data_IF_474261659253
#
_entry.id   IF_474261659253
#
_cell.length_a   1.000
_cell.length_b   1.000
_cell.length_c   1.000
_cell.angle_alpha   90.00
_cell.angle_beta   90.00
_cell.angle_gamma   90.00
#
_symmetry.space_group_name_H-M   'P 1'
#
loop_
_entity.id
_entity.type
_entity.pdbx_description
1 polymer ?
#
# COMPACT_ATOMS: atom_id res chain seq x y z
N UNK A 1 -8.31 -19.59 0.28
CA UNK A 1 -7.83 -19.05 -1.24
C UNK A 1 -8.01 -17.44 -1.54
N UNK A 2 -9.80 -17.10 -1.59
CA UNK A 2 -10.14 -15.86 -2.00
C UNK A 2 -9.42 -14.66 -1.55
N UNK A 3 -8.76 -14.82 -0.40
CA UNK A 3 -8.50 -13.86 0.55
C UNK A 3 -6.73 -13.81 0.32
N UNK A 4 -6.15 -14.87 -0.40
CA UNK A 4 -4.60 -14.62 -1.27
C UNK A 4 -4.95 -13.78 -2.43
N UNK A 5 -5.69 -14.57 -3.18
CA UNK A 5 -6.37 -13.85 -4.83
C UNK A 5 -6.24 -12.33 -4.39
N UNK A 6 -6.74 -11.33 -3.25
CA UNK A 6 -6.80 -10.38 -3.49
C UNK A 6 -5.47 -9.95 -2.89
N UNK A 7 -4.75 -10.31 -2.11
CA UNK A 7 -3.22 -9.50 -2.21
C UNK A 7 -2.54 -9.70 -3.00
N UNK A 8 -2.97 -10.52 -4.16
CA UNK A 8 -1.64 -10.47 -4.88
C UNK A 8 -2.49 -9.83 -6.38
N UNK A 9 -3.81 -9.94 -6.57
CA UNK A 9 -4.06 -8.74 -7.44
C UNK A 9 -3.76 -7.23 -6.85
N UNK A 10 -3.96 -6.91 -5.74
CA UNK A 10 -3.68 -5.33 -5.11
C UNK A 10 -1.99 -5.47 -5.22
N UNK A 11 -1.25 -6.27 -5.25
CA UNK A 11 0.12 -6.40 -5.49
C UNK A 11 0.81 -5.77 -7.44
N UNK A 12 -0.23 -6.71 -7.52
CA UNK A 12 -0.13 -6.95 -9.59
C UNK A 12 -0.49 -5.25 -9.41
N UNK A 13 -1.87 -4.96 -8.97
CA UNK A 13 -2.15 -3.73 -9.44
C UNK A 13 -1.13 -2.35 -9.06
N UNK A 14 -0.12 -2.73 -7.99
CA UNK A 14 0.64 -1.83 -7.79
C UNK A 14 2.03 -1.36 -8.38
N UNK A 15 2.18 -2.74 -8.78
CA UNK A 15 3.66 -2.88 -9.73
C UNK A 15 2.90 -2.54 -11.22
N UNK A 16 1.42 -2.77 -11.52
CA UNK A 16 1.06 -2.13 -13.05
C UNK A 16 1.29 -0.52 -13.46
N UNK A 17 1.85 0.03 -14.26
CA UNK A 17 1.86 1.35 -14.83
C UNK A 17 0.54 1.59 -15.00
N UNK A 18 -0.05 2.40 -14.50
CA UNK A 18 -1.43 2.94 -15.27
C UNK A 18 -1.40 3.34 -16.66
N UNK A 19 -0.24 4.10 -16.94
CA UNK A 19 -0.41 4.77 -18.15
C UNK A 19 -0.30 3.28 -19.10
N UNK A 20 -0.46 2.22 -19.11
CA UNK A 20 0.01 1.15 -19.42
C UNK A 20 -1.88 1.11 -20.26
N UNK A 21 -2.72 1.02 -19.31
CA UNK A 21 -4.17 1.04 -19.45
C UNK A 21 -4.87 2.08 -20.15
N UNK A 22 -4.45 3.13 -19.55
CA UNK A 22 -4.75 4.33 -20.15
C UNK A 22 -4.44 4.77 -21.73
N UNK A 23 -3.72 4.64 -21.72
CA UNK A 23 -2.89 5.34 -23.27
C UNK A 23 -3.68 4.54 -24.69
N UNK A 24 -4.36 3.80 -24.04
CA UNK A 24 -5.28 3.32 -26.19
C UNK A 24 -6.65 3.92 -26.06
N UNK A 25 -6.97 4.83 -24.81
CA UNK A 25 -7.90 5.34 -24.98
C UNK A 25 -7.68 7.36 -24.66
N UNK A 26 -7.25 8.45 -25.78
CA UNK A 26 -7.14 9.65 -25.25
C UNK A 26 -8.25 10.07 -24.71
N UNK A 27 -9.39 9.69 -24.29
CA UNK A 27 -10.23 10.80 -23.36
C UNK A 27 -10.24 9.49 -22.07
N UNK A 28 -9.71 8.22 -22.24
CA UNK A 28 -9.36 8.25 -20.52
C UNK A 28 -7.88 8.42 -20.43
N UNK A 29 -6.79 8.78 -20.82
CA UNK A 29 -5.70 9.18 -20.49
C UNK A 29 -5.67 10.87 -20.02
N UNK A 30 -6.34 11.63 -20.89
CA UNK A 30 -7.32 13.10 -20.36
C UNK A 30 -7.89 13.17 -18.63
N UNK A 31 -8.96 12.26 -18.74
CA UNK A 31 -9.22 12.29 -17.38
C UNK A 31 -8.60 11.52 -16.51
N UNK A 32 -7.96 10.61 -16.40
CA UNK A 32 -6.53 10.16 -15.54
C UNK A 32 -5.62 11.11 -15.36
N UNK A 33 -4.80 12.26 -15.99
CA UNK A 33 -4.12 13.06 -16.29
C UNK A 33 -4.96 14.48 -15.29
N UNK A 34 -6.04 14.58 -15.59
CA UNK A 34 -6.94 15.81 -14.67
C UNK A 34 -6.83 15.47 -13.53
N UNK A 35 -7.70 14.17 -12.79
CA UNK A 35 -7.74 13.45 -11.59
C UNK A 35 -6.16 13.62 -10.77
N UNK A 36 -5.12 13.00 -11.48
CA UNK A 36 -4.00 12.26 -10.99
C UNK A 36 -2.82 13.35 -11.41
N UNK A 37 -2.90 14.05 -12.01
CA UNK A 37 -1.53 15.19 -12.28
C UNK A 37 -1.75 16.21 -11.35
N UNK A 38 -2.31 16.04 -10.38
CA UNK A 38 -2.02 17.21 -9.26
C UNK A 38 -0.68 16.35 -8.05
N UNK A 39 0.18 17.22 -7.66
CA UNK A 39 1.13 16.65 -6.74
C UNK A 39 0.48 15.75 -5.54
N UNK A 40 -0.58 16.26 -4.95
CA UNK A 40 -1.18 15.94 -3.34
C UNK A 40 -1.33 14.53 -3.92
N UNK A 41 -2.74 14.47 -5.28
CA UNK A 41 -3.27 13.45 -5.49
C UNK A 41 -1.91 12.08 -5.55
N UNK A 42 -0.83 12.23 -6.41
CA UNK A 42 0.32 11.12 -6.13
C UNK A 42 1.22 11.04 -4.82
N UNK A 43 0.50 11.51 -3.99
CA UNK A 43 1.21 11.18 -2.78
C UNK A 43 0.49 10.64 -2.13
N UNK A 44 -1.03 11.03 -2.03
CA UNK A 44 -2.44 10.44 -1.41
C UNK A 44 -2.48 9.28 -2.15
N UNK A 45 -1.95 8.86 -3.39
CA UNK A 45 -2.68 7.10 -4.30
C UNK A 45 -1.34 6.24 -3.98
N UNK A 46 -0.03 6.81 -3.67
CA UNK A 46 1.10 6.12 -3.22
C UNK A 46 0.45 5.81 -1.35
N UNK A 47 0.75 6.56 -0.96
CA UNK A 47 0.09 6.67 0.66
C UNK A 47 -1.34 5.44 0.89
N UNK A 48 -1.85 5.55 -0.01
CA UNK A 48 -3.52 4.55 0.34
C UNK A 48 -3.14 3.24 -0.49
N UNK A 49 -2.60 3.07 -1.57
CA UNK A 49 -2.02 1.48 -1.70
C UNK A 49 -1.02 0.83 -0.84
N UNK A 50 0.04 1.39 -0.13
CA UNK A 50 0.96 1.34 0.71
C UNK A 50 0.32 0.78 1.79
N UNK A 51 -0.52 1.68 2.01
CA UNK A 51 -1.30 1.08 3.67
C UNK A 51 -2.12 0.20 3.48
N UNK A 52 -3.13 -0.13 2.40
CA UNK A 52 -3.93 -1.31 2.34
C UNK A 52 -2.74 -2.75 1.93
N UNK A 53 -1.86 -2.22 1.26
CA UNK A 53 -0.77 -3.38 1.14
C UNK A 53 0.16 -3.64 2.56
N UNK A 54 0.45 -2.68 3.28
CA UNK A 54 1.08 -2.88 5.06
C UNK A 54 -0.13 -3.53 5.66
N UNK A 55 -1.46 -3.14 5.85
CA UNK A 55 -2.62 -3.36 6.60
C UNK A 55 -2.86 -4.78 6.47
N UNK A 56 -2.71 -5.31 4.72
CA UNK A 56 -3.02 -6.98 4.30
C UNK A 56 -1.88 -7.76 4.97
N UNK A 57 -0.39 -7.22 4.42
CA UNK A 57 0.91 -8.24 4.82
C UNK A 57 -0.03 -8.21 6.45
N UNK A 58 -0.21 -7.35 7.25
CA UNK A 58 0.53 -7.54 9.07
C UNK A 58 -1.18 -8.03 9.54
N UNK A 59 -2.10 -8.04 8.60
CA UNK A 59 -3.09 -9.52 9.04
C UNK A 59 -2.63 -10.33 8.80
N UNK A 60 -1.78 -11.26 7.79
CA UNK A 60 -1.58 -12.20 7.01
C UNK A 60 -0.68 -12.99 7.87
N UNK A 61 0.80 -12.40 8.09
CA UNK A 61 1.90 -12.82 8.68
C UNK A 61 1.41 -13.04 10.11
N UNK A 62 1.92 -14.31 10.37
CA UNK A 62 1.71 -14.99 11.97
C UNK A 62 3.22 -14.75 12.24
N UNK A 63 3.46 -14.84 13.62
CA UNK A 63 4.55 -15.19 15.10
C UNK A 63 4.40 -13.78 15.35
N UNK A 64 5.66 -13.48 16.08
CA UNK A 64 5.80 -12.24 17.25
C UNK A 64 5.48 -10.67 16.45
N UNK A 65 4.87 -9.66 17.20
CA UNK A 65 4.54 -8.27 16.64
C UNK A 65 5.70 -8.04 16.04
N UNK A 66 6.98 -8.42 16.86
CA UNK A 66 7.82 -7.67 15.92
C UNK A 66 8.30 -7.98 14.38
N UNK A 67 8.02 -9.50 14.36
CA UNK A 67 8.54 -10.22 13.27
C UNK A 67 7.88 -10.10 12.20
N UNK A 68 6.15 -9.84 12.41
CA UNK A 68 5.26 -9.59 11.91
C UNK A 68 5.46 -7.94 10.80
N UNK A 69 5.50 -6.99 12.04
CA UNK A 69 6.11 -5.92 11.43
C UNK A 69 7.41 -5.55 10.46
N UNK A 70 8.45 -6.23 10.75
CA UNK A 70 10.12 -6.08 10.28
C UNK A 70 9.53 -7.08 8.92
N UNK A 71 8.53 -7.96 8.82
CA UNK A 71 8.57 -8.34 7.37
C UNK A 71 7.62 -7.70 6.78
N UNK A 72 6.71 -7.32 7.43
CA UNK A 72 5.59 -6.02 6.48
C UNK A 72 6.25 -5.09 6.23
N UNK A 73 7.21 -4.41 6.98
CA UNK A 73 8.12 -2.83 6.19
C UNK A 73 9.31 -3.54 5.38
N UNK A 74 9.53 -4.39 5.70
CA UNK A 74 10.65 -5.54 4.55
C UNK A 74 10.11 -5.61 3.08
N UNK A 75 8.52 -6.28 2.83
CA UNK A 75 8.00 -6.32 1.84
C UNK A 75 7.43 -5.19 1.01
N UNK A 76 6.83 -4.15 2.31
CA UNK A 76 6.45 -3.01 1.49
C UNK A 76 7.77 -2.34 0.67
N UNK A 77 8.75 -2.06 1.61
CA UNK A 77 9.97 -1.59 1.02
C UNK A 77 10.52 -2.41 -0.12
N UNK A 78 10.29 -3.60 -0.50
CA UNK A 78 10.49 -4.46 -1.88
C UNK A 78 9.80 -4.07 -2.97
N UNK A 79 8.27 -3.77 -2.61
CA UNK A 79 7.45 -3.28 -3.77
C UNK A 79 7.58 -2.44 -4.04
N UNK A 80 7.92 -0.79 -2.96
CA UNK A 80 8.49 0.19 -3.48
C UNK A 80 8.96 0.19 -4.35
N UNK A 81 10.62 -0.32 -4.42
CA UNK A 81 11.41 -0.53 -4.85
C UNK A 81 11.25 -1.02 -6.58
N UNK A 82 10.15 -2.08 -6.40
CA UNK A 82 10.13 -2.42 -7.56
C UNK A 82 9.34 -1.74 -8.40
N UNK A 83 8.32 -1.30 -7.90
CA UNK A 83 7.05 -0.55 -8.14
C UNK A 83 7.73 0.78 -8.95
N UNK A 84 8.66 1.31 -8.01
CA UNK A 84 9.63 2.35 -8.95
C UNK A 84 10.72 2.01 -10.05
N UNK A 85 11.08 1.00 -9.69
CA UNK A 85 11.78 0.54 -10.84
C UNK A 85 11.33 0.11 -12.16
N UNK A 86 9.94 -0.39 -12.02
CA UNK A 86 9.09 -0.55 -13.14
C UNK A 86 8.59 1.18 -13.99
N UNK A 87 8.44 1.86 -13.29
CA UNK A 87 8.10 3.28 -13.57
C UNK A 87 9.46 3.48 -14.40
N UNK A 88 10.33 3.69 -13.67
CA UNK A 88 11.89 4.39 -14.52
C UNK A 88 12.15 3.51 -15.66
N UNK A 89 12.40 2.01 -15.87
CA UNK A 89 12.23 1.32 -16.97
C UNK A 89 11.00 1.92 -18.03
N UNK A 90 9.45 2.10 -17.34
CA UNK A 90 8.39 2.16 -19.07
C UNK A 90 8.86 3.89 -18.84
N UNK A 91 9.72 4.58 -18.68
CA UNK A 91 9.92 5.93 -18.51
C UNK A 91 10.86 6.56 -20.17
N UNK A 92 12.05 4.88 -19.09
CA UNK A 92 12.89 4.99 -19.91
C UNK A 92 14.42 6.37 -19.42
N UNK A 93 13.71 6.41 -18.28
CA UNK A 93 14.49 7.16 -16.94
C UNK A 93 15.72 7.18 -16.11
N UNK A 94 16.45 7.63 -15.88
CA UNK A 94 17.88 7.35 -14.52
C UNK A 94 16.88 7.90 -13.04
N UNK A 95 17.50 7.29 -12.26
CA UNK A 95 17.04 7.54 -10.59
C UNK A 95 17.48 9.09 -10.29
N UNK A 96 16.64 9.61 -9.83
CA UNK A 96 16.00 10.92 -9.44
C UNK A 96 15.49 10.81 -8.06
N UNK A 97 15.88 11.97 -7.06
CA UNK A 97 15.31 12.52 -5.90
C UNK A 97 13.91 11.90 -5.56
N UNK A 98 13.06 12.53 -6.52
CA UNK A 98 11.41 12.42 -6.35
C UNK A 98 11.82 10.82 -6.74
N UNK A 99 12.08 10.04 -6.95
CA UNK A 99 12.09 8.59 -6.58
C UNK A 99 12.17 8.04 -5.48
N UNK A 100 13.31 8.73 -4.83
CA UNK A 100 13.37 8.60 -3.43
C UNK A 100 12.49 8.52 -2.14
N UNK A 101 11.88 9.93 -2.97
CA UNK A 101 10.78 10.61 -2.39
C UNK A 101 9.73 10.07 -2.68
N UNK A 102 9.30 9.32 -3.55
CA UNK A 102 8.07 8.15 -3.10
C UNK A 102 8.13 6.97 -2.93
N UNK A 103 9.06 6.42 -2.65
CA UNK A 103 9.84 5.41 -1.56
C UNK A 103 8.84 5.63 -0.07
N UNK A 104 9.86 6.79 0.20
CA UNK A 104 9.57 7.16 1.46
C UNK A 104 8.04 7.64 1.57
N UNK A 105 6.87 7.84 0.84
CA UNK A 105 5.63 8.08 0.61
C UNK A 105 5.32 6.86 0.94
N UNK A 106 5.59 5.54 0.23
CA UNK A 106 5.00 4.25 -0.14
C UNK A 106 5.17 3.57 1.33
N UNK A 107 6.49 3.69 1.77
CA UNK A 107 6.79 3.18 3.47
C UNK A 107 5.97 3.79 4.41
N UNK A 108 6.14 5.43 4.51
CA UNK A 108 4.74 5.84 5.51
C UNK A 108 2.91 5.17 5.20
N UNK A 109 3.09 5.08 3.85
CA UNK A 109 1.81 4.68 3.79
C UNK A 109 1.50 3.05 4.49
N UNK A 110 2.64 2.74 3.82
CA UNK A 110 2.89 1.12 4.82
C UNK A 110 2.86 1.02 6.08
N UNK A 111 3.20 2.11 6.84
CA UNK A 111 3.44 2.10 8.65
C UNK A 111 2.10 2.58 9.23
N UNK A 112 0.88 3.51 8.28
CA UNK A 112 -0.15 3.88 8.21
C UNK A 112 -0.91 2.25 8.10
N UNK A 113 -1.17 1.33 7.62
CA UNK A 113 -1.49 0.29 7.02
C UNK A 113 -0.86 -0.48 8.35
N UNK A 114 -0.18 -0.65 8.68
CA UNK A 114 0.48 -1.62 10.28
C UNK A 114 -0.81 -0.73 11.02
N UNK A 115 -0.42 0.50 11.37
CA UNK A 115 -1.16 1.07 12.59
C UNK A 115 -2.59 0.99 12.68
N UNK A 116 -3.43 1.07 12.15
CA UNK A 116 -4.45 0.70 11.68
C UNK A 116 -4.97 -0.70 12.05
N UNK A 117 -4.15 -1.96 11.81
CA UNK A 117 -4.52 -3.23 11.95
C UNK A 117 -4.04 -2.92 13.44
N UNK A 118 -3.02 -2.61 14.19
CA UNK A 118 -2.71 -3.06 15.41
C UNK A 118 -3.58 -1.84 16.54
N UNK A 119 -4.00 -0.98 16.19
CA UNK A 119 -5.20 -0.26 16.84
C UNK A 119 -6.37 -0.84 16.58
N UNK A 120 -7.10 -1.28 15.60
CA UNK A 120 -8.17 -2.20 15.87
C UNK A 120 -8.33 -3.30 16.48
N UNK A 121 -7.06 -3.69 16.52
CA UNK A 121 -6.89 -4.87 17.53
C UNK A 121 -6.88 -4.95 18.58
N UNK A 122 -5.79 -3.88 19.32
CA UNK A 122 -6.04 -3.10 20.46
C UNK A 122 -7.57 -2.73 21.11
N UNK A 123 -8.40 -1.66 20.20
CA UNK A 123 -9.72 -1.40 20.75
C UNK A 123 -10.61 -3.01 20.73
N UNK A 124 -10.77 -3.44 19.61
CA UNK A 124 -11.36 -5.29 19.81
C UNK A 124 -11.01 -5.77 21.21
N UNK A 125 -9.88 -5.94 21.73
CA UNK A 125 -9.28 -6.63 22.64
C UNK A 125 -9.34 -5.46 24.45
N UNK A 126 -9.63 -4.91 23.66
CA UNK A 126 -10.13 -4.05 25.37
C UNK A 126 -11.90 -3.83 25.45
N UNK A 127 -12.42 -4.27 24.09
CA UNK A 127 -14.08 -4.01 24.27
C UNK A 127 -14.19 -5.61 24.93
N UNK A 128 -13.29 -6.53 24.61
CA UNK A 128 -13.77 -8.04 24.81
C UNK A 128 -13.77 -8.41 26.53
N UNK A 129 -12.60 -7.67 26.77
CA UNK A 129 -11.87 -7.53 28.75
C UNK A 129 -13.08 -6.71 29.70
N UNK A 130 -14.24 -5.78 29.12
CA UNK A 130 -15.15 -5.18 29.84
C UNK A 130 -16.32 -6.07 30.39
N UNK A 131 -16.54 -5.72 31.50
CA UNK A 131 -17.06 -6.65 32.65
C UNK A 131 -18.90 -6.54 32.16
N UNK A 132 -18.99 -5.20 31.11
CA UNK A 132 -20.25 -5.67 30.58
C UNK A 132 -20.81 -6.83 29.24
N UNK A 133 -19.62 -7.20 29.15
CA UNK A 133 -19.77 -8.71 28.01
C UNK A 133 -20.13 -9.87 29.19
N UNK A 134 -19.77 -10.04 30.19
CA UNK A 134 -20.83 -10.97 31.15
C UNK A 134 -21.76 -10.97 31.46
N UNK A 135 -22.51 -9.85 31.22
CA UNK A 135 -24.02 -10.12 31.43
C UNK A 135 -25.41 -10.17 30.66
N UNK A 136 -24.13 -10.56 29.34
CA UNK A 136 -24.93 -11.31 28.37
C UNK A 136 -24.97 -12.73 27.95
#
# INVERSE_FOLDING_TARGET
MKRHLFLILWTLGILTPITWLVRPSPAAYRLFNTLFSPPWMHIFMHSLLFAVLGALLTQRLSGTLARRVGLTLALVLGAAILQEGIQLLSRQSVLHADNLFDIAVDMLGGLLGIGVVLGVRKIAARRARSPLALIK
#
